data_IF_349620285748
#
_entry.id   IF_349620285748
#
_cell.length_a   1.000
_cell.length_b   1.000
_cell.length_c   1.000
_cell.angle_alpha   90.00
_cell.angle_beta   90.00
_cell.angle_gamma   90.00
#
_symmetry.space_group_name_H-M   'P 1'
#
loop_
_entity.id
_entity.type
_entity.pdbx_description
1 polymer ?
#
# COMPACT_ATOMS: atom_id res chain seq x y z
N UNK A 1 4.12 -11.24 -20.30
CA UNK A 1 2.70 -10.57 -19.31
C UNK A 1 3.54 -10.54 -18.47
N UNK A 2 4.71 -10.41 -17.50
CA UNK A 2 5.15 -9.28 -16.78
C UNK A 2 5.38 -8.11 -16.60
N UNK A 3 5.88 -8.31 -18.04
CA UNK A 3 6.33 -6.68 -18.63
C UNK A 3 5.14 -5.47 -18.68
N UNK A 4 3.71 -6.16 -19.36
CA UNK A 4 3.01 -5.21 -19.22
C UNK A 4 1.82 -5.11 -17.76
N UNK A 5 2.00 -6.24 -16.93
CA UNK A 5 2.08 -5.63 -15.53
C UNK A 5 2.33 -4.77 -15.09
N UNK A 6 3.03 -5.02 -15.35
CA UNK A 6 4.66 -3.96 -14.40
C UNK A 6 4.23 -2.43 -14.86
N UNK A 7 4.29 -2.45 -16.47
CA UNK A 7 3.98 -1.09 -16.68
C UNK A 7 2.59 -0.33 -16.48
N UNK A 8 1.68 -1.32 -16.68
CA UNK A 8 0.01 -0.86 -15.92
C UNK A 8 0.55 -0.57 -14.42
N UNK A 9 0.96 -1.21 -13.72
CA UNK A 9 1.40 -0.80 -12.13
C UNK A 9 1.69 0.42 -12.47
N UNK A 10 2.79 0.90 -13.00
CA UNK A 10 3.42 2.22 -12.79
C UNK A 10 2.49 3.27 -13.35
N UNK A 11 1.84 3.05 -14.75
CA UNK A 11 0.99 4.24 -14.77
C UNK A 11 -0.22 4.75 -13.84
N UNK A 12 -1.21 3.39 -12.79
CA UNK A 12 -1.60 3.23 -11.98
C UNK A 12 -1.52 4.00 -10.89
N UNK A 13 0.21 3.96 -10.47
CA UNK A 13 0.35 4.72 -9.14
C UNK A 13 0.75 6.18 -9.25
N UNK A 14 1.21 6.35 -10.76
CA UNK A 14 1.63 7.69 -10.86
C UNK A 14 0.37 8.51 -11.63
N UNK A 15 -0.51 8.01 -12.23
CA UNK A 15 -1.68 9.06 -12.88
C UNK A 15 -2.90 8.41 -12.30
N UNK A 16 -3.21 7.68 -11.37
CA UNK A 16 -4.85 7.11 -11.12
C UNK A 16 -4.37 7.44 -9.64
N UNK A 17 -3.53 7.34 -8.55
CA UNK A 17 -3.55 7.15 -7.12
C UNK A 17 -3.62 8.85 -7.04
N UNK A 18 -4.67 9.27 -5.90
CA UNK A 18 -4.82 10.67 -5.66
C UNK A 18 -3.77 10.53 -4.50
N UNK A 19 -3.00 12.28 -4.45
CA UNK A 19 -2.12 12.59 -3.42
C UNK A 19 -3.03 12.97 -2.26
N UNK A 20 -2.84 12.00 -1.19
CA UNK A 20 -3.02 11.69 0.30
C UNK A 20 -3.39 13.36 0.78
N UNK A 21 -2.12 14.39 0.72
CA UNK A 21 -1.64 15.77 1.36
C UNK A 21 -1.88 16.64 0.48
N UNK A 22 -3.18 16.54 -0.45
CA UNK A 22 -3.38 17.64 -2.11
C UNK A 22 -4.38 18.09 -0.85
N UNK A 23 -5.55 17.95 0.08
CA UNK A 23 -5.95 19.05 0.46
C UNK A 23 -6.24 17.70 2.14
N UNK A 24 -5.07 18.16 2.56
CA UNK A 24 -4.99 18.10 3.66
C UNK A 24 -4.89 19.03 4.61
N UNK A 25 -5.66 18.96 5.92
CA UNK A 25 -5.70 20.12 7.25
C UNK A 25 -4.90 20.47 7.68
N UNK A 26 -3.77 19.66 7.05
CA UNK A 26 -1.84 20.10 7.92
C UNK A 26 -1.19 20.31 7.04
N UNK A 27 -0.71 21.41 7.37
CA UNK A 27 0.66 22.09 6.59
C UNK A 27 1.40 21.11 6.55
N UNK A 28 2.38 20.41 5.06
CA UNK A 28 3.32 19.69 5.05
C UNK A 28 4.38 20.17 4.41
N UNK A 29 5.89 19.43 4.87
CA UNK A 29 7.16 20.52 4.68
C UNK A 29 7.17 20.42 3.49
N UNK A 30 7.80 21.48 2.92
CA UNK A 30 8.14 21.73 1.30
C UNK A 30 7.13 21.18 -0.11
N UNK A 31 5.55 21.48 1.03
CA UNK A 31 3.97 21.39 0.14
C UNK A 31 3.88 20.31 -0.41
N UNK A 32 2.48 19.99 -0.47
CA UNK A 32 1.88 18.38 -0.69
C UNK A 32 2.33 18.19 -2.11
N UNK A 33 3.31 18.39 -3.15
CA UNK A 33 3.81 17.49 -3.97
C UNK A 33 4.60 16.44 -3.57
N UNK A 34 5.57 17.12 -2.71
CA UNK A 34 7.06 17.04 -2.79
C UNK A 34 7.56 16.48 -1.43
N UNK A 35 6.29 16.63 -0.26
CA UNK A 35 5.69 15.60 0.75
C UNK A 35 5.31 14.15 0.11
N UNK A 36 4.38 14.21 -1.03
CA UNK A 36 4.10 12.86 -1.44
C UNK A 36 4.68 12.73 -2.28
N UNK A 37 5.84 12.69 -3.00
CA UNK A 37 7.46 11.97 -3.13
C UNK A 37 8.32 11.22 -2.23
N UNK A 38 8.15 11.82 -1.19
CA UNK A 38 9.47 11.50 -0.07
C UNK A 38 8.25 9.96 0.76
N UNK A 39 6.78 10.45 0.36
CA UNK A 39 6.07 9.73 1.69
C UNK A 39 5.75 8.20 0.56
N UNK A 40 5.68 8.46 -0.62
CA UNK A 40 5.58 7.37 -2.08
C UNK A 40 6.65 6.62 -2.23
N UNK A 41 8.21 7.43 -1.80
CA UNK A 41 9.02 6.05 -1.69
C UNK A 41 9.08 5.34 -0.35
N UNK A 42 8.65 5.55 0.55
CA UNK A 42 8.30 5.24 1.64
C UNK A 42 7.73 3.83 1.42
N UNK A 43 6.32 4.47 0.95
CA UNK A 43 5.07 3.34 0.58
C UNK A 43 5.56 2.36 -0.31
N UNK A 44 6.59 2.61 -1.12
CA UNK A 44 7.11 1.19 -2.14
C UNK A 44 7.48 0.49 -1.22
N UNK A 45 8.56 1.16 -0.40
CA UNK A 45 9.54 -0.06 0.44
C UNK A 45 8.52 -0.86 1.33
N UNK A 46 7.52 0.03 2.10
CA UNK A 46 6.78 -0.82 2.97
C UNK A 46 5.48 -1.69 1.90
N UNK A 47 5.37 -1.04 0.75
CA UNK A 47 4.41 -2.22 -0.14
C UNK A 47 5.14 -3.90 -0.12
N UNK A 48 6.51 -3.13 -0.17
CA UNK A 48 7.51 -4.52 -0.74
C UNK A 48 7.21 -5.32 0.36
N UNK A 49 7.66 -5.18 1.28
CA UNK A 49 7.53 -5.65 2.90
C UNK A 49 6.88 -6.37 2.92
N UNK A 50 5.01 -6.03 3.21
CA UNK A 50 4.14 -6.63 3.04
C UNK A 50 3.83 -7.94 2.00
N UNK A 51 4.11 -7.32 1.03
CA UNK A 51 3.78 -8.50 -0.27
C UNK A 51 4.93 -9.73 0.34
N UNK A 52 6.25 -9.30 0.63
CA UNK A 52 6.89 -10.53 0.61
C UNK A 52 6.54 -11.25 1.85
N UNK A 53 5.27 -10.98 2.96
CA UNK A 53 4.83 -12.19 3.78
C UNK A 53 3.83 -12.97 2.85
N UNK A 54 3.21 -12.74 2.05
CA UNK A 54 2.23 -13.55 1.22
C UNK A 54 2.89 -13.93 0.05
N UNK A 55 4.08 -14.17 -1.05
CA UNK A 55 4.66 -14.08 -2.09
C UNK A 55 6.16 -14.48 -1.91
N UNK A 56 6.59 -15.77 -2.20
CA UNK A 56 7.80 -16.13 -2.07
C UNK A 56 8.44 -15.75 -3.63
N UNK A 57 9.58 -14.34 -3.42
CA UNK A 57 10.66 -13.58 -4.48
C UNK A 57 10.81 -14.64 -5.48
N UNK A 58 10.47 -14.34 -7.05
CA UNK A 58 11.31 -14.75 -7.90
C UNK A 58 10.34 -16.47 -7.85
N UNK A 59 9.03 -16.77 -7.64
CA UNK A 59 8.41 -18.09 -7.71
C UNK A 59 7.25 -17.47 -8.93
N UNK A 60 6.65 -16.53 -9.38
CA UNK A 60 5.97 -15.81 -10.42
C UNK A 60 6.14 -14.52 -10.32
N UNK A 61 6.86 -13.62 -11.35
CA UNK A 61 6.94 -12.43 -11.40
C UNK A 61 5.69 -11.41 -11.99
N UNK A 62 4.74 -12.10 -12.42
CA UNK A 62 3.60 -11.38 -12.85
C UNK A 62 2.77 -11.47 -11.51
N UNK A 63 2.34 -12.27 -10.78
CA UNK A 63 1.51 -12.27 -9.64
C UNK A 63 2.30 -11.81 -8.50
N UNK A 64 3.50 -11.56 -8.21
CA UNK A 64 4.13 -10.98 -7.27
C UNK A 64 3.77 -9.09 -7.32
N UNK A 65 4.15 -8.84 -8.93
CA UNK A 65 3.75 -6.95 -9.17
C UNK A 65 2.09 -6.91 -9.36
N UNK A 66 1.05 -7.95 -9.77
CA UNK A 66 -0.41 -7.76 -9.40
C UNK A 66 -0.11 -7.68 -7.57
N UNK A 67 0.11 -8.65 -6.98
CA UNK A 67 -0.44 -8.10 -5.52
C UNK A 67 0.63 -6.78 -4.74
N UNK A 68 2.05 -6.51 -5.54
CA UNK A 68 2.52 -5.15 -5.37
C UNK A 68 1.13 -3.56 -5.24
N UNK A 69 0.98 -4.06 -6.87
CA UNK A 69 -0.27 -2.78 -7.01
C UNK A 69 -1.35 -2.67 -5.98
N UNK A 70 -1.66 -4.28 -6.16
CA UNK A 70 -2.99 -4.30 -4.97
C UNK A 70 -2.85 -3.52 -3.30
N UNK A 71 -1.47 -3.94 -2.86
CA UNK A 71 -1.32 -3.77 -1.81
C UNK A 71 -1.29 -2.10 -1.42
N UNK A 72 -0.16 -1.70 -2.77
CA UNK A 72 0.25 -0.19 -2.98
C UNK A 72 -1.36 0.38 -2.58
N UNK A 73 -2.52 0.21 -3.49
CA UNK A 73 -3.59 0.68 -4.18
C UNK A 73 -4.26 0.75 -2.23
N UNK A 74 -4.19 -0.45 -1.58
CA UNK A 74 -4.37 -0.17 0.03
C UNK A 74 -3.82 0.67 0.60
N UNK A 75 -2.38 0.50 0.92
CA UNK A 75 -1.80 1.97 1.69
C UNK A 75 -1.38 2.90 0.74
N UNK A 76 -1.82 3.29 -0.03
CA UNK A 76 -2.36 5.00 -0.24
C UNK A 76 -3.51 5.01 0.26
N UNK A 77 -4.82 4.30 -0.33
CA UNK A 77 -6.12 4.35 0.14
C UNK A 77 -6.25 4.62 1.81
N UNK A 78 -5.25 3.76 2.45
CA UNK A 78 -5.38 4.48 3.95
C UNK A 78 -4.88 4.76 4.30
N UNK A 79 -3.42 5.66 3.43
CA UNK A 79 -3.05 7.08 3.65
C UNK A 79 -4.18 8.28 3.60
N UNK A 80 -4.54 8.26 2.41
CA UNK A 80 -6.48 8.92 2.13
C UNK A 80 -6.93 9.31 2.93
N UNK A 81 -7.18 7.79 3.44
CA UNK A 81 -8.65 8.05 4.51
C UNK A 81 -7.86 8.53 5.84
N UNK A 82 -6.46 8.63 6.04
CA UNK A 82 -5.91 9.19 7.79
C UNK A 82 -5.87 10.56 7.07
N UNK A 83 -5.54 11.34 6.09
CA UNK A 83 -5.63 12.40 5.97
C UNK A 83 -6.91 13.44 5.84
N UNK A 84 -8.22 12.32 5.12
CA UNK A 84 -9.56 12.38 5.35
C UNK A 84 -10.37 12.93 6.85
N UNK A 85 -9.16 11.64 7.87
CA UNK A 85 -10.08 11.72 9.81
C UNK A 85 -8.82 13.51 10.18
N UNK A 86 -8.34 14.26 9.35
CA UNK A 86 -7.07 15.49 9.90
C UNK A 86 -6.08 15.02 10.10
N UNK A 87 -5.67 13.49 10.25
CA UNK A 87 -4.71 12.84 11.38
C UNK A 87 -4.37 12.75 12.68
N UNK A 88 -5.77 12.77 12.78
CA UNK A 88 -6.17 12.10 13.96
C UNK A 88 -5.46 11.10 14.62
N UNK A 89 -4.39 11.35 15.94
CA UNK A 89 -3.85 10.31 16.17
C UNK A 89 -4.30 9.43 16.86
N UNK A 90 -5.79 9.66 17.24
CA UNK A 90 -6.88 8.26 18.27
C UNK A 90 -7.33 7.56 16.66
N UNK A 91 -8.02 8.13 15.87
CA UNK A 91 -8.79 7.33 14.42
C UNK A 91 -7.34 6.74 13.86
N UNK A 92 -6.17 7.21 13.41
CA UNK A 92 -4.58 6.60 12.63
C UNK A 92 -4.85 5.55 13.43
N UNK A 93 -4.19 5.61 15.08
CA UNK A 93 -3.98 4.11 16.19
C UNK A 93 -4.83 2.94 15.35
N UNK A 94 -6.36 3.64 15.14
CA UNK A 94 -7.50 2.09 15.20
C UNK A 94 -7.53 2.09 13.64
N UNK A 95 -7.15 2.97 12.60
CA UNK A 95 -6.82 2.25 11.38
C UNK A 95 -5.89 1.01 11.12
N UNK A 96 -4.74 1.94 12.45
CA UNK A 96 -3.16 0.63 12.16
C UNK A 96 -3.30 -0.59 12.73
N UNK A 97 -4.31 -0.51 13.92
CA UNK A 97 -4.39 -1.40 14.54
C UNK A 97 -5.38 -2.54 13.60
N UNK A 98 -6.48 -2.15 12.98
CA UNK A 98 -7.25 -3.08 12.04
C UNK A 98 -6.53 -3.43 11.01
N UNK A 99 -5.77 -2.73 10.66
CA UNK A 99 -4.79 -3.19 9.30
C UNK A 99 -4.12 -4.38 9.41
N UNK A 100 -3.32 -3.97 10.74
CA UNK A 100 -2.50 -5.15 11.08
C UNK A 100 -3.41 -6.34 11.65
N UNK A 101 -4.60 -6.43 11.91
CA UNK A 101 -5.17 -7.62 12.20
C UNK A 101 -5.63 -7.97 10.45
N UNK A 102 -5.91 -7.19 9.79
CA UNK A 102 -6.38 -7.83 8.25
C UNK A 102 -4.77 -8.68 7.91
N UNK A 103 -3.98 -7.89 7.86
CA UNK A 103 -3.02 -8.66 8.09
C UNK A 103 -2.33 -9.61 8.49
N UNK A 104 -2.78 -10.19 9.57
CA UNK A 104 -2.79 -11.60 10.20
C UNK A 104 -3.61 -12.36 9.94
N UNK A 105 -4.78 -12.09 10.38
CA UNK A 105 -6.10 -12.81 9.36
C UNK A 105 -5.20 -13.46 8.04
N UNK A 106 -5.57 -12.50 6.75
CA UNK A 106 -4.88 -12.64 5.67
C UNK A 106 -4.04 -13.59 5.23
N UNK A 107 -2.95 -13.59 6.55
CA UNK A 107 -2.06 -14.60 6.11
C UNK A 107 -1.86 -16.03 6.81
N UNK A 108 -2.85 -15.90 7.54
CA UNK A 108 -3.64 -17.43 8.46
C UNK A 108 -4.70 -17.94 7.16
N UNK A 109 -5.62 -17.31 6.56
CA UNK A 109 -6.05 -17.25 5.50
C UNK A 109 -5.18 -18.40 4.30
N UNK A 110 -4.39 -17.24 3.88
CA UNK A 110 -3.25 -18.10 2.60
C UNK A 110 -2.62 -19.50 3.34
N UNK A 111 -1.94 -19.27 4.51
CA UNK A 111 -1.27 -20.23 5.05
C UNK A 111 -2.30 -21.16 4.88
N UNK A 112 -3.65 -21.74 5.02
CA UNK A 112 -4.49 -22.78 5.21
C UNK A 112 -4.63 -23.17 3.87
N UNK A 113 -4.51 -22.43 3.03
CA UNK A 113 -4.75 -22.80 1.71
C UNK A 113 -3.60 -23.36 1.14
N UNK A 114 -2.52 -22.68 1.32
CA UNK A 114 -1.10 -23.60 0.83
C UNK A 114 -0.57 -24.73 1.62
N UNK A 115 -1.26 -24.99 2.86
CA UNK A 115 -1.04 -26.54 3.90
C UNK A 115 -2.12 -27.27 3.24
N UNK A 116 -2.93 -27.18 2.85
CA UNK A 116 -4.21 -28.16 2.22
C UNK A 116 -4.12 -28.68 0.91
N UNK A 117 -2.97 -28.68 0.13
CA UNK A 117 -2.04 -29.05 -0.83
C UNK A 117 -1.31 -30.25 -0.55
#
# INVERSE_FOLDING_TARGET
>A
MYYLVHTVSVIIRQFFVSNPFENAAIEVPFGPVFFNMIIGAALVLITYMVVGIFYKRRSSPAVGSMLFLLFYLVHNGLLVLMSKVEFNKILIGIILVAYMAFLTISKKVVMRITCDI
#
